data_IF_840058199272
#
_entry.id   IF_840058199272
#
_cell.length_a   1.000
_cell.length_b   1.000
_cell.length_c   1.000
_cell.angle_alpha   90.00
_cell.angle_beta   90.00
_cell.angle_gamma   90.00
#
_symmetry.space_group_name_H-M   'P 1'
#
loop_
_entity.id
_entity.type
_entity.pdbx_description
1 polymer ?
#
# COMPACT_ATOMS: atom_id res chain seq x y z
N UNK A 1 4.24 -13.51 -2.03
CA UNK A 1 3.47 -12.60 -1.85
C UNK A 1 3.88 -13.00 0.05
N UNK A 2 4.55 -11.95 0.41
CA UNK A 2 4.48 -11.33 1.95
C UNK A 2 3.58 -9.94 2.33
N UNK A 3 3.01 -10.39 4.07
CA UNK A 3 2.90 -9.46 4.60
C UNK A 3 3.79 -8.52 5.44
N UNK A 4 3.57 -6.97 5.49
CA UNK A 4 4.50 -6.62 5.94
C UNK A 4 3.33 -4.82 6.90
N UNK A 5 3.88 -5.46 7.99
CA UNK A 5 3.38 -4.16 9.16
C UNK A 5 3.92 -2.89 9.47
N UNK A 6 3.19 -1.95 8.83
CA UNK A 6 4.12 -0.60 8.25
C UNK A 6 2.82 0.44 9.54
N UNK A 7 4.01 0.92 10.41
CA UNK A 7 3.43 2.21 10.52
C UNK A 7 3.42 3.61 10.04
N UNK A 8 2.13 4.11 10.00
CA UNK A 8 1.60 5.54 9.05
C UNK A 8 1.06 6.84 9.90
N UNK A 9 1.14 7.70 9.57
CA UNK A 9 1.03 8.89 9.84
C UNK A 9 -0.30 9.37 9.96
N UNK A 10 -1.08 9.69 11.14
CA UNK A 10 -2.99 9.89 10.86
C UNK A 10 -3.41 10.42 9.77
N UNK A 11 -2.99 12.03 9.12
CA UNK A 11 -2.90 12.71 7.90
C UNK A 11 -2.58 11.51 6.76
N UNK A 12 -1.51 10.83 6.59
CA UNK A 12 -1.53 10.13 5.45
C UNK A 12 -2.41 8.67 5.76
N UNK A 13 -2.93 8.09 7.03
CA UNK A 13 -3.76 6.95 6.54
C UNK A 13 -4.76 7.49 6.08
N UNK A 14 -5.42 9.04 6.59
CA UNK A 14 -6.72 9.24 5.80
C UNK A 14 -6.79 9.40 4.68
N UNK A 15 -5.31 9.83 3.41
CA UNK A 15 -5.48 10.05 2.44
C UNK A 15 -5.34 8.80 1.81
N UNK A 16 -4.74 7.55 2.65
CA UNK A 16 -4.62 6.43 1.73
C UNK A 16 -6.24 5.80 2.77
N UNK A 17 -7.10 5.68 3.18
CA UNK A 17 -8.13 5.55 3.69
C UNK A 17 -9.34 6.09 2.39
N UNK A 18 -9.70 7.54 1.87
CA UNK A 18 -9.75 8.00 1.09
C UNK A 18 -9.59 7.19 -0.01
N UNK A 19 -8.29 7.20 -0.65
CA UNK A 19 -8.12 7.10 -1.92
C UNK A 19 -7.43 7.71 -2.92
N UNK A 20 -7.45 9.17 -1.90
CA UNK A 20 -6.99 9.78 -2.37
C UNK A 20 -4.98 9.78 -2.60
N UNK A 21 -4.21 9.41 -1.96
CA UNK A 21 -3.24 8.81 -1.82
C UNK A 21 -2.78 7.18 -2.24
N UNK A 22 -2.18 6.99 -3.22
CA UNK A 22 -2.32 5.56 -3.85
C UNK A 22 -0.74 5.10 -4.61
N UNK A 23 0.03 6.26 -3.37
CA UNK A 23 1.33 5.54 -3.60
C UNK A 23 2.22 5.72 -2.16
N UNK A 24 3.38 5.18 -1.86
CA UNK A 24 4.00 5.41 -1.04
C UNK A 24 5.80 5.72 -1.00
N UNK A 25 6.45 6.38 -0.78
CA UNK A 25 7.59 6.40 -0.71
C UNK A 25 8.10 5.49 0.78
N UNK A 26 9.24 4.76 0.16
CA UNK A 26 9.28 3.81 1.59
C UNK A 26 11.25 3.38 1.64
N UNK A 27 11.90 3.01 3.02
CA UNK A 27 13.11 2.51 2.95
C UNK A 27 12.61 1.19 2.41
N UNK A 28 13.62 0.64 1.39
CA UNK A 28 13.37 -0.93 0.37
C UNK A 28 14.35 -1.85 1.49
N UNK A 29 13.73 -1.86 3.17
CA UNK A 29 14.99 -2.52 4.15
C UNK A 29 14.42 -4.01 4.30
N UNK A 30 13.21 -4.18 3.84
CA UNK A 30 12.28 -5.22 3.96
C UNK A 30 12.49 -6.51 2.30
N UNK A 31 12.94 -5.68 1.24
CA UNK A 31 12.81 -6.34 -0.15
C UNK A 31 11.13 -6.20 0.05
N UNK A 32 10.52 -5.36 -0.58
CA UNK A 32 9.44 -5.12 -0.82
C UNK A 32 8.97 -5.71 -2.53
N UNK A 33 8.32 -6.49 -2.57
CA UNK A 33 7.42 -6.78 -3.97
C UNK A 33 6.33 -6.57 -4.78
N UNK A 34 5.78 -6.54 -5.67
CA UNK A 34 4.82 -6.43 -6.33
C UNK A 34 3.77 -7.40 -5.97
N UNK A 35 2.99 -7.25 -5.16
CA UNK A 35 1.51 -8.80 -5.12
C UNK A 35 2.39 -8.44 -3.88
N UNK A 36 3.22 -8.05 -2.78
CA UNK A 36 2.97 -7.84 -1.27
C UNK A 36 1.48 -6.83 -0.96
N UNK A 37 1.57 -7.44 0.71
CA UNK A 37 0.52 -6.85 0.95
C UNK A 37 0.46 -6.26 2.47
N UNK A 38 0.63 -5.17 2.87
CA UNK A 38 0.92 -3.41 4.16
C UNK A 38 -0.25 -3.99 4.36
N UNK A 39 -0.30 -3.78 5.91
CA UNK A 39 -1.13 -3.97 7.04
C UNK A 39 -0.35 -2.19 7.38
N UNK A 40 -1.16 -1.40 7.25
CA UNK A 40 -0.55 -0.02 7.39
C UNK A 40 -1.43 0.02 8.59
N UNK A 41 -0.71 0.78 9.84
CA UNK A 41 -1.13 1.11 11.41
C UNK A 41 -1.25 2.21 11.49
N UNK A 42 -2.06 2.68 11.66
CA UNK A 42 -2.02 4.28 12.16
C UNK A 42 -1.26 4.60 13.65
N UNK A 43 -0.23 5.35 13.58
CA UNK A 43 0.57 5.57 14.88
C UNK A 43 1.03 7.07 14.88
N UNK A 44 0.19 7.52 16.17
CA UNK A 44 0.82 9.14 17.13
C UNK A 44 1.89 9.53 16.79
N UNK A 45 3.05 9.36 16.61
CA UNK A 45 4.70 9.38 16.31
C UNK A 45 4.95 10.59 17.81
N UNK A 46 4.21 11.25 17.71
CA UNK A 46 4.37 12.42 18.87
C UNK A 46 3.29 12.05 20.36
N UNK A 47 2.71 10.74 20.65
CA UNK A 47 2.56 10.43 21.30
C UNK A 47 2.65 9.20 21.74
N UNK A 48 3.80 8.56 20.67
CA UNK A 48 4.19 7.32 20.37
C UNK A 48 3.35 5.98 20.80
N UNK A 49 2.36 6.33 20.36
CA UNK A 49 0.91 5.00 20.75
C UNK A 49 0.48 4.74 19.13
N UNK A 50 0.20 3.87 19.02
CA UNK A 50 -1.29 3.43 17.74
C UNK A 50 -2.38 3.82 18.51
N UNK A 51 -3.37 3.78 17.14
CA UNK A 51 -4.73 3.98 17.73
C UNK A 51 -5.48 3.04 17.44
N UNK A 52 -4.86 2.18 16.93
CA UNK A 52 -5.69 1.26 16.53
C UNK A 52 -6.86 0.70 15.70
N UNK A 53 -6.44 1.91 14.45
CA UNK A 53 -6.71 1.73 13.08
C UNK A 53 -5.95 1.39 12.55
N UNK A 54 -6.61 0.47 11.24
CA UNK A 54 -5.96 -0.52 10.40
C UNK A 54 -6.19 0.12 9.36
N UNK A 55 -5.57 -0.77 7.84
CA UNK A 55 -6.11 -0.91 6.48
C UNK A 55 -4.84 -1.78 5.95
N UNK A 56 -6.00 -2.22 4.95
CA UNK A 56 -4.59 -3.67 4.12
C UNK A 56 -4.67 -2.88 2.71
N UNK A 57 -3.23 -2.73 2.00
CA UNK A 57 -3.47 -2.40 0.74
C UNK A 57 -2.26 -3.45 -0.02
N UNK A 58 -2.39 -3.67 -1.50
CA UNK A 58 -1.78 -4.55 -2.35
C UNK A 58 -0.77 -3.65 -2.41
N UNK A 59 0.32 -4.32 -2.85
CA UNK A 59 1.65 -3.63 -3.87
C UNK A 59 1.27 -3.80 -5.04
N UNK A 60 0.92 -2.82 -5.88
CA UNK A 60 0.68 -3.12 -7.13
C UNK A 60 1.33 -2.95 -8.28
N UNK A 61 2.29 -2.14 -7.88
CA UNK A 61 3.85 -1.90 -9.37
C UNK A 61 4.69 -1.07 -7.98
N UNK A 62 6.08 -1.28 -8.36
CA UNK A 62 6.98 -0.84 -7.52
C UNK A 62 8.08 0.19 -8.25
N UNK A 63 8.69 1.11 -7.70
CA UNK A 63 10.08 1.58 -8.19
C UNK A 63 11.01 1.61 -7.58
N UNK A 64 12.44 1.19 -7.33
CA UNK A 64 13.19 0.80 -6.73
C UNK A 64 14.95 2.02 -7.25
N UNK A 65 14.95 2.79 -6.09
CA UNK A 65 15.84 3.81 -6.50
C UNK A 65 17.78 3.18 -6.59
N UNK A 66 17.70 1.93 -6.54
CA UNK A 66 18.88 1.36 -6.98
C UNK A 66 18.63 1.41 -8.79
N UNK A 67 17.15 1.28 -9.53
CA UNK A 67 16.92 1.37 -10.94
C UNK A 67 16.73 2.54 -11.32
N UNK A 68 16.36 3.40 -10.79
CA UNK A 68 15.83 3.98 -10.96
C UNK A 68 16.60 6.05 -10.67
N UNK A 69 17.79 6.51 -10.14
CA UNK A 69 18.41 7.01 -9.25
C UNK A 69 18.37 8.53 -10.59
N UNK A 70 18.16 8.20 -11.77
CA UNK A 70 18.22 9.07 -13.21
C UNK A 70 16.67 9.77 -12.45
N UNK A 71 15.35 9.57 -12.35
CA UNK A 71 14.51 10.35 -11.63
C UNK A 71 14.22 10.95 -10.62
N UNK A 72 15.17 10.71 -9.69
CA UNK A 72 15.15 11.15 -8.31
C UNK A 72 15.11 10.36 -6.73
N UNK A 73 14.34 8.93 -7.64
CA UNK A 73 14.33 8.31 -6.29
C UNK A 73 15.36 7.90 -5.84
N UNK A 74 16.09 7.94 -4.57
CA UNK A 74 16.94 7.42 -4.02
C UNK A 74 17.38 5.98 -3.62
N UNK A 75 18.52 6.02 -3.93
CA UNK A 75 19.40 4.21 -3.62
C UNK A 75 18.61 4.10 -2.16
N UNK A 76 18.37 2.87 -1.97
CA UNK A 76 17.79 1.62 -0.75
C UNK A 76 16.27 2.37 -0.62
N UNK A 77 15.66 3.21 -1.43
CA UNK A 77 14.47 3.27 -1.15
C UNK A 77 13.40 2.99 -2.51
N UNK A 78 12.05 2.89 -2.30
CA UNK A 78 11.38 2.31 -3.09
C UNK A 78 9.87 3.22 -3.26
N UNK A 79 8.75 3.40 -4.45
CA UNK A 79 7.82 3.77 -4.40
C UNK A 79 6.84 3.21 -4.67
N UNK A 80 5.68 2.75 -3.96
CA UNK A 80 5.31 1.70 -3.72
C UNK A 80 3.78 1.91 -4.17
N UNK A 81 3.37 1.44 -5.54
CA UNK A 81 1.70 1.90 -5.67
C UNK A 81 1.04 1.11 -5.19
N UNK A 82 -0.07 1.51 -4.41
CA UNK A 82 -0.47 0.56 -3.49
C UNK A 82 -2.52 0.76 -3.79
N UNK A 83 -2.82 -0.30 -3.36
CA UNK A 83 -4.53 -0.86 -3.60
C UNK A 83 -4.99 -1.68 -2.62
N UNK A 84 -6.38 -0.89 -1.76
CA UNK A 84 -7.16 -1.30 -0.89
C UNK A 84 -7.72 -2.83 -1.78
N UNK A 85 -7.47 -3.11 -0.72
CA UNK A 85 -7.17 -5.75 -0.65
C UNK A 85 -8.67 -5.42 -0.66
N UNK A 86 -9.85 -5.12 -0.14
CA UNK A 86 -11.02 -4.87 -0.24
C UNK A 86 -12.05 -3.82 -1.76
N UNK A 87 -11.27 -3.32 -2.46
CA UNK A 87 -11.50 -2.92 -3.02
C UNK A 87 -11.50 -4.05 -4.20
N UNK A 88 -10.02 -4.53 -4.62
CA UNK A 88 -9.57 -5.58 -5.68
C UNK A 88 -10.66 -6.72 -5.31
N UNK A 89 -11.22 -7.25 -4.37
CA UNK A 89 -11.97 -8.53 -4.34
C UNK A 89 -13.60 -8.07 -4.88
N UNK A 90 -14.20 -6.73 -4.35
CA UNK A 90 -15.31 -6.34 -4.99
C UNK A 90 -15.22 -6.04 -6.57
N UNK A 91 -14.18 -5.75 -6.80
CA UNK A 91 -14.01 -5.34 -8.20
C UNK A 91 -13.29 -7.16 -8.55
N UNK A 92 -12.90 -7.93 -8.38
CA UNK A 92 -12.72 -9.25 -8.74
C UNK A 92 -13.94 -9.97 -8.91
N UNK A 93 -15.04 -9.83 -7.91
CA UNK A 93 -16.11 -10.69 -7.67
C UNK A 93 -17.23 -10.26 -8.54
N UNK A 94 -17.12 -8.60 -9.26
CA UNK A 94 -17.85 -8.11 -10.36
C UNK A 94 -17.47 -8.38 -11.85
N UNK A 95 -16.41 -8.34 -11.67
CA UNK A 95 -16.27 -9.27 -13.11
C UNK A 95 -16.28 -10.98 -13.11
N UNK A 96 -16.14 -11.71 -11.97
CA UNK A 96 -16.56 -12.68 -12.09
C UNK A 96 -18.13 -13.24 -12.15
N UNK A 97 -19.29 -12.02 -11.98
CA UNK A 97 -20.28 -11.94 -11.72
C UNK A 97 -21.03 -11.61 -13.06
N UNK A 98 -20.17 -10.98 -13.93
CA UNK A 98 -20.31 -10.58 -15.11
C UNK A 98 -20.13 -11.61 -16.30
N UNK A 99 -18.86 -12.11 -16.37
CA UNK A 99 -18.47 -13.60 -16.99
C UNK A 99 -19.45 -14.91 -16.96
N UNK A 100 -20.09 -15.02 -15.54
CA UNK A 100 -20.95 -16.10 -15.50
C UNK A 100 -22.68 -15.95 -15.82
N UNK A 101 -22.73 -14.45 -15.86
CA UNK A 101 -24.15 -13.83 -16.91
C UNK A 101 -25.14 -14.35 -15.34
N UNK A 102 -24.95 -13.95 -13.99
CA UNK A 102 -25.51 -13.39 -13.09
C UNK A 102 -25.47 -12.04 -13.15
N UNK A 103 -26.68 -11.55 -13.65
CA UNK A 103 -27.30 -9.82 -13.11
C UNK A 103 -28.13 -9.85 -12.02
#
# INVERSE_FOLDING_TARGET
MRRHSLKIWPQLFEQVLSGAMTCMLRRNDRGFEVGDELLLEEFRYRLGEYTGRKCRVRVTHMWVGDEYVQFGLMTGFALLSIEHVDALQREAEARVKQVMGEA
#
